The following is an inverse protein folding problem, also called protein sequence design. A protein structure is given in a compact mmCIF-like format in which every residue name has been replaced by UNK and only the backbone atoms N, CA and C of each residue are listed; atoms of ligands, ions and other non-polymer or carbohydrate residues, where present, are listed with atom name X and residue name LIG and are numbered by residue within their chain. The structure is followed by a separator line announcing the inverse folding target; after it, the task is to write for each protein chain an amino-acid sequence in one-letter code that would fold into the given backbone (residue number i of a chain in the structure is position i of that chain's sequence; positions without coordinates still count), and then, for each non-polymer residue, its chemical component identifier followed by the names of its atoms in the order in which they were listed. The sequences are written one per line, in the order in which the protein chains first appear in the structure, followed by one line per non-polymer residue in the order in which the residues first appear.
data_IF_448129205132
#
_entry.id   IF_448129205132
#
_cell.length_a   1.000
_cell.length_b   1.000
_cell.length_c   1.000
_cell.angle_alpha   90.00
_cell.angle_beta   90.00
_cell.angle_gamma   90.00
#
_symmetry.space_group_name_H-M   'P 1'
#
loop_
_entity.id
_entity.type
_entity.pdbx_description
1 polymer ?
#
# COMPACT_ATOMS: atom_id res chain seq x y z
N UNK A 1 -8.49 -14.85 -5.79
CA UNK A 1 -7.23 -14.00 -5.39
C UNK A 1 -6.72 -14.90 -3.93
N UNK A 2 -5.72 -15.01 -4.06
CA UNK A 2 -4.98 -15.53 -2.72
C UNK A 2 -4.85 -14.22 -1.61
N UNK A 3 -4.65 -14.37 -0.39
CA UNK A 3 -4.56 -13.59 0.48
C UNK A 3 -2.57 -13.10 0.12
N UNK A 4 -1.88 -13.84 -0.21
CA UNK A 4 -0.88 -12.98 -0.52
C UNK A 4 -0.45 -12.67 -1.88
N UNK A 5 -1.40 -12.59 -2.53
CA UNK A 5 -1.54 -12.07 -4.21
C UNK A 5 -2.33 -10.44 -4.03
N UNK A 6 -3.24 -10.59 -3.14
CA UNK A 6 -3.88 -9.45 -2.43
C UNK A 6 -2.84 -8.76 -1.61
N UNK A 7 -2.01 -9.16 -0.83
CA UNK A 7 -0.97 -8.24 -0.16
C UNK A 7 0.38 -7.59 -1.20
N UNK A 8 0.43 -8.26 -2.15
CA UNK A 8 1.44 -7.81 -3.17
C UNK A 8 1.08 -6.73 -4.22
N UNK A 9 -0.38 -7.21 -4.30
CA UNK A 9 -1.54 -5.93 -4.87
C UNK A 9 -1.32 -4.75 -4.31
N UNK A 10 -1.89 -4.66 -3.00
CA UNK A 10 -1.67 -3.72 -2.13
C UNK A 10 0.08 -3.22 -1.95
N UNK A 11 1.13 -3.83 -1.91
CA UNK A 11 2.16 -3.28 -1.65
C UNK A 11 2.50 -1.96 -3.26
N UNK A 12 1.96 -2.92 -4.45
CA UNK A 12 2.03 -2.18 -5.61
C UNK A 12 1.23 -0.38 -5.47
N UNK A 13 0.04 -0.69 -5.16
CA UNK A 13 -0.42 0.28 -5.02
C UNK A 13 0.43 1.39 -4.71
N UNK A 14 0.09 0.92 -3.25
CA UNK A 14 1.26 1.49 -2.26
C UNK A 14 2.46 2.57 -2.55
N UNK A 15 3.29 1.64 -3.40
CA UNK A 15 4.36 1.84 -3.95
C UNK A 15 4.09 2.85 -4.86
N UNK A 16 3.07 2.65 -5.86
CA UNK A 16 2.47 3.77 -7.22
C UNK A 16 2.32 5.00 -6.54
N UNK A 17 2.00 5.24 -4.87
CA UNK A 17 1.21 6.63 -4.27
C UNK A 17 2.68 7.23 -4.52
N UNK A 18 3.91 6.37 -3.52
CA UNK A 18 4.86 6.68 -2.95
C UNK A 18 6.02 7.14 -4.14
N UNK A 19 5.57 6.79 -5.28
CA UNK A 19 6.91 6.68 -6.41
C UNK A 19 6.33 8.50 -7.11
N UNK A 20 4.76 9.22 -6.73
CA UNK A 20 4.65 10.37 -7.14
C UNK A 20 5.43 11.40 -6.52
N UNK A 21 5.51 11.06 -5.57
CA UNK A 21 6.18 11.72 -3.98
C UNK A 21 7.99 12.01 -3.96
N UNK A 22 8.12 10.47 -4.55
CA UNK A 22 9.88 9.98 -4.26
C UNK A 22 10.12 9.31 -5.56
N UNK A 23 11.26 10.20 -6.40
CA UNK A 23 11.80 9.48 -7.62
C UNK A 23 12.25 8.64 -7.71
N UNK A 24 12.99 8.42 -6.66
CA UNK A 24 14.36 7.07 -6.80
C UNK A 24 13.40 5.76 -6.50
N UNK A 25 13.69 4.72 -6.55
CA UNK A 25 13.99 3.35 -6.27
C UNK A 25 13.20 3.12 -5.16
N UNK A 26 11.88 2.45 -4.95
CA UNK A 26 11.18 2.09 -3.98
C UNK A 26 11.15 0.36 -3.99
N UNK A 27 11.76 -0.26 -3.53
CA UNK A 27 11.75 -1.97 -3.49
C UNK A 27 10.70 -2.68 -2.47
N UNK A 28 10.23 -3.39 -2.95
CA UNK A 28 9.01 -4.10 -2.07
C UNK A 28 10.25 -5.00 -0.93
N UNK A 29 10.08 -5.06 0.43
CA UNK A 29 10.75 -6.12 0.98
C UNK A 29 9.51 -6.84 1.28
N UNK A 30 9.33 -8.23 1.03
CA UNK A 30 8.44 -9.26 1.53
C UNK A 30 8.50 -9.68 2.71
N UNK A 31 7.12 -9.37 3.15
CA UNK A 31 5.80 -9.90 2.77
C UNK A 31 5.01 -8.76 2.26
N UNK A 32 5.69 -7.22 2.97
CA UNK A 32 4.57 -6.47 2.71
C UNK A 32 5.41 -4.94 3.34
N UNK A 33 6.52 -5.09 3.06
CA UNK A 33 7.34 -3.76 3.78
C UNK A 33 8.14 -2.49 2.11
N UNK A 34 7.30 -1.59 2.41
CA UNK A 34 8.10 -0.44 0.79
C UNK A 34 9.67 -0.31 2.19
N UNK A 35 10.39 -0.27 1.11
CA UNK A 35 12.11 0.40 1.73
C UNK A 35 12.70 1.12 0.40
N UNK A 36 13.05 2.36 0.96
CA UNK A 36 13.79 3.24 0.68
C UNK A 36 14.63 3.02 1.35
N UNK A 37 16.43 3.05 -0.06
CA UNK A 37 17.18 2.62 0.83
C UNK A 37 18.09 1.68 1.91
N UNK A 38 17.44 0.43 1.73
CA UNK A 38 17.14 -0.39 3.17
C UNK A 38 16.26 0.21 4.50
N UNK A 39 16.02 1.20 3.84
CA UNK A 39 15.24 1.57 5.21
C UNK A 39 13.60 1.68 5.09
N UNK A 40 13.24 1.34 6.36
CA UNK A 40 11.21 1.21 6.46
C UNK A 40 10.72 2.49 5.80
N UNK A 41 9.71 2.65 4.73
CA UNK A 41 9.03 4.13 4.61
C UNK A 41 7.47 3.40 5.03
N UNK A 42 6.90 2.32 4.60
CA UNK A 42 5.83 1.80 4.51
C UNK A 42 6.06 0.30 5.27
N UNK A 43 4.69 0.17 5.93
CA UNK A 43 4.29 -1.21 6.31
C UNK A 43 2.56 -1.43 6.09
N UNK A 44 2.32 -2.51 5.55
CA UNK A 44 1.05 -3.06 5.07
C UNK A 44 0.99 -4.49 5.80
N UNK A 45 -0.37 -4.54 5.71
CA UNK A 45 -0.86 -5.63 7.08
C UNK A 45 -2.61 -5.71 6.69
N UNK A 46 -2.79 -6.91 6.57
CA UNK A 46 -3.65 -7.48 5.90
C UNK A 46 -4.70 -8.83 6.92
N UNK A 47 -5.74 -8.30 6.80
CA UNK A 47 -7.11 -9.13 7.91
C UNK A 47 -8.36 -9.54 7.58
N UNK A 48 -8.30 -10.89 7.98
CA UNK A 48 -9.99 -11.20 7.18
C UNK A 48 -10.56 -11.12 8.30
N UNK A 49 -11.81 -10.34 8.28
CA UNK A 49 -12.50 -10.61 8.76
C UNK A 49 -14.49 -11.53 8.77
N UNK A 50 -14.01 -12.03 9.29
CA UNK A 50 -15.88 -12.77 8.38
C UNK A 50 -16.68 -12.83 9.16
N UNK A 51 -18.07 -11.67 9.21
CA UNK A 51 -19.05 -11.70 10.15
C UNK A 51 -20.50 -12.51 9.07
N UNK A 52 -21.13 -13.02 9.66
CA UNK A 52 -22.55 -13.69 9.16
C UNK A 52 -22.02 -14.43 7.89
N UNK A 53 -22.32 -14.31 6.62
CA UNK A 53 -22.33 -14.89 4.94
C UNK A 53 -21.16 -14.12 4.49
N UNK A 54 -20.65 -12.82 4.91
CA UNK A 54 -19.70 -11.72 4.40
C UNK A 54 -18.22 -11.76 4.62
N UNK A 55 -17.46 -12.41 4.15
CA UNK A 55 -15.72 -11.97 4.21
C UNK A 55 -15.24 -10.77 3.98
N UNK A 56 -15.13 -9.95 4.71
CA UNK A 56 -14.32 -8.73 4.67
C UNK A 56 -12.94 -8.71 4.36
N UNK A 57 -12.23 -8.00 3.83
CA UNK A 57 -10.59 -7.85 3.68
C UNK A 57 -10.18 -6.51 4.24
N UNK A 58 -9.82 -6.28 5.37
CA UNK A 58 -9.23 -5.12 6.25
C UNK A 58 -7.46 -5.08 5.89
N UNK A 59 -7.27 -3.61 4.74
CA UNK A 59 -6.16 -3.82 4.91
C UNK A 59 -5.40 -2.25 5.52
N UNK A 60 -4.70 -2.45 6.84
CA UNK A 60 -4.25 -1.77 7.18
C UNK A 60 -2.63 -0.61 6.66
N UNK A 61 -2.45 0.47 6.08
CA UNK A 61 -1.84 0.91 5.94
C UNK A 61 -0.90 1.92 6.56
N UNK A 62 0.47 1.86 6.71
CA UNK A 62 0.87 2.40 8.27
C UNK A 62 2.32 3.35 6.78
N UNK A 63 2.28 4.84 6.62
CA UNK A 63 3.27 5.44 5.56
C UNK A 63 3.56 5.95 6.75
N UNK A 64 5.32 6.52 6.45
CA UNK A 64 5.72 7.34 7.28
C UNK A 64 6.03 8.60 6.53
N UNK A 65 5.21 9.97 7.04
CA UNK A 65 5.28 10.83 6.18
C UNK A 65 6.32 11.97 6.67
N UNK A 66 6.05 12.31 7.83
CA UNK A 66 7.22 13.41 8.78
C UNK A 66 8.23 12.86 9.24
N UNK A 67 7.99 11.99 10.58
CA UNK A 67 8.37 11.01 11.04
C UNK A 67 8.25 9.75 10.85
N UNK A 68 9.49 8.72 11.31
CA UNK A 68 9.48 7.22 11.25
C UNK A 68 10.00 6.83 12.41
N UNK A 69 9.53 5.94 13.19
CA UNK A 69 9.80 5.14 14.35
C UNK A 69 11.89 5.01 14.84
N UNK A 70 12.05 5.06 15.53
CA UNK A 70 13.09 4.35 15.90
C UNK A 70 13.35 2.81 16.61
N UNK A 71 13.58 1.82 15.33
CA UNK A 71 13.39 0.32 15.52
C UNK A 71 14.86 -0.48 15.78
N UNK A 72 14.94 -1.13 16.69
CA UNK A 72 16.55 -1.36 16.88
C UNK A 72 16.60 -2.91 15.92
N UNK A 73 17.46 -2.66 15.19
CA UNK A 73 18.27 -3.29 14.02
C UNK A 73 17.11 -3.35 12.80
N UNK A 74 16.36 -1.87 12.75
CA UNK A 74 15.25 -2.14 11.49
C UNK A 74 15.24 -0.56 10.87
N UNK A 75 15.71 -0.23 10.19
CA UNK A 75 16.26 1.30 9.74
C UNK A 75 14.96 1.87 9.27
N UNK A 76 14.32 2.97 9.83
CA UNK A 76 13.41 3.63 9.11
C UNK A 76 13.72 4.59 8.13
N UNK A 77 12.90 5.32 7.85
CA UNK A 77 12.99 6.65 6.87
C UNK A 77 11.47 7.18 6.70
N UNK A 78 11.42 8.32 6.35
CA UNK A 78 10.03 9.32 6.22
C UNK A 78 10.13 9.92 4.67
N UNK A 79 8.85 10.10 4.36
CA UNK A 79 9.29 10.92 3.09
C UNK A 79 9.90 12.57 2.86
N UNK A 80 9.58 13.45 3.93
CA UNK A 80 10.13 14.15 4.73
C UNK A 80 11.87 14.39 4.52
N UNK A 81 12.39 13.20 4.93
CA UNK A 81 13.82 13.05 5.15
C UNK A 81 14.51 13.02 3.56
N UNK A 82 13.61 12.06 2.92
CA UNK A 82 14.17 11.98 1.24
C UNK A 82 13.99 12.75 0.45
N UNK A 83 12.79 13.70 0.79
CA UNK A 83 12.22 14.61 -0.62
C UNK A 83 12.92 15.94 -0.35
N UNK A 84 12.86 16.13 1.41
CA UNK A 84 12.75 17.67 2.01
C UNK A 84 11.55 18.42 1.50
N UNK A 85 10.81 17.50 1.54
CA UNK A 85 9.56 18.43 0.87
C UNK A 85 8.30 17.55 1.97
N UNK A 86 7.53 18.96 2.95
CA UNK A 86 6.07 18.20 3.04
C UNK A 86 5.14 17.84 2.67
N UNK A 87 4.44 16.56 2.29
CA UNK A 87 3.71 16.45 1.87
C UNK A 87 2.46 16.31 2.77
N UNK A 88 0.75 16.30 1.88
CA UNK A 88 0.15 16.76 2.79
C UNK A 88 -0.63 15.26 3.00
N UNK A 89 -0.66 15.29 4.41
CA UNK A 89 -1.78 14.34 4.81
C UNK A 89 -3.08 14.36 4.02
N UNK A 90 -4.00 15.10 3.79
CA UNK A 90 -4.92 15.14 2.58
C UNK A 90 -4.73 14.77 1.44
N UNK A 91 -3.81 15.53 0.99
CA UNK A 91 -3.26 14.69 -0.41
C UNK A 91 -2.76 13.03 -0.41
N UNK A 92 -2.18 12.38 0.12
CA UNK A 92 -1.80 11.00 -0.04
C UNK A 92 -3.25 10.70 0.45
N UNK A 93 -4.32 10.78 1.65
CA UNK A 93 -5.79 10.37 1.87
C UNK A 93 -6.12 10.03 0.62
N UNK A 94 -6.43 11.21 -0.40
CA UNK A 94 -6.84 11.63 -1.69
C UNK A 94 -6.52 10.55 -2.59
N UNK A 95 -5.40 9.92 -2.83
CA UNK A 95 -4.46 9.20 -3.56
C UNK A 95 -4.87 8.14 -3.34
N UNK A 96 -4.66 7.58 -2.03
CA UNK A 96 -5.17 6.28 -1.10
C UNK A 96 -6.94 5.88 -1.78
N UNK A 97 -8.15 6.89 -1.57
CA UNK A 97 -9.11 6.47 -2.17
C UNK A 97 -9.29 6.35 -3.54
N UNK A 98 -8.58 7.44 -4.61
CA UNK A 98 -8.54 7.22 -6.29
C UNK A 98 -7.64 6.04 -6.46
N UNK A 99 -6.48 5.55 -6.09
CA UNK A 99 -6.05 4.65 -6.52
C UNK A 99 -7.07 3.34 -5.82
N UNK A 100 -7.49 3.05 -4.73
CA UNK A 100 -8.56 2.13 -4.21
C UNK A 100 -10.11 1.62 -5.10
N UNK A 101 -10.32 2.80 -5.72
CA UNK A 101 -11.47 3.20 -6.41
C UNK A 101 -10.88 2.63 -8.15
N UNK A 102 -10.31 3.17 -8.10
CA UNK A 102 -9.44 2.44 -9.47
C UNK A 102 -9.94 0.94 -9.44
N UNK A 103 -8.54 0.25 -8.43
CA UNK A 103 -8.37 -0.71 -8.10
C UNK A 103 -9.80 -1.83 -8.29
N UNK A 104 -10.98 -1.65 -7.32
CA UNK A 104 -11.96 -2.42 -7.21
C UNK A 104 -12.84 -1.91 -8.59
N UNK A 105 -12.72 -0.94 -8.98
CA UNK A 105 -13.51 -1.13 -10.50
C UNK A 105 -13.18 -1.84 -11.28
N UNK A 106 -11.61 -1.84 -11.28
CA UNK A 106 -10.92 -2.85 -12.39
C UNK A 106 -10.88 -4.33 -11.98
N UNK A 107 -11.01 -4.67 -10.54
CA UNK A 107 -10.70 -6.03 -10.32
C UNK A 107 -12.74 -6.72 -10.51
N UNK A 108 -13.79 -5.65 -9.98
CA UNK A 108 -15.00 -6.04 -10.45
C UNK A 108 -15.25 -6.40 -12.13
N UNK A 109 -15.09 -5.33 -12.81
CA UNK A 109 -14.60 -6.01 -14.43
C UNK A 109 -14.30 -7.04 -14.90
N UNK A 110 -12.84 -7.46 -14.09
CA UNK A 110 -12.68 -8.74 -14.49
C UNK A 110 -12.97 -9.64 -14.07
N UNK A 111 -13.74 -9.86 -12.87
CA UNK A 111 -14.68 -10.93 -11.97
C UNK A 111 -15.76 -11.04 -13.11
N UNK A 112 -16.79 -10.04 -13.60
CA UNK A 112 -17.64 -10.20 -14.66
C UNK A 112 -17.54 -10.70 -15.96
N UNK A 113 -15.92 -10.60 -16.51
CA UNK A 113 -15.78 -11.32 -17.55
C UNK A 113 -15.66 -12.44 -17.60
N UNK A 114 -14.79 -13.34 -17.01
CA UNK A 114 -14.89 -14.43 -16.10
C UNK A 114 -15.95 -14.84 -16.33
N UNK A 115 -17.02 -15.09 -15.43
CA UNK A 115 -18.11 -15.44 -15.40
C UNK A 115 -18.76 -15.60 -16.74
N UNK A 116 -19.04 -14.78 -17.50
CA UNK A 116 -19.38 -14.70 -19.14
C UNK A 116 -18.58 -15.37 -20.10
N UNK A 117 -17.70 -15.65 -19.55
CA UNK A 117 -17.08 -17.20 -20.70
C UNK A 117 -17.02 -18.10 -19.66
N UNK A 118 -17.76 -18.78 -18.81
CA UNK A 118 -18.48 -20.03 -18.72
C UNK A 118 -19.64 -20.67 -18.61
#
# INVERSE_FOLDING_TARGET
MSLQQLTKVNCFLIKKILSRHYKKKISIKSPNDLLVNKKKICGILQETLKKANTTYFITGVGINLIKSPNIKNYPTTNLLELTKIKVSKKKIISELKSIYEEFIEQFSKLSLKTVKNL
#
